data_IF_795462942020
#
_entry.id   IF_795462942020
#
_cell.length_a   1.000
_cell.length_b   1.000
_cell.length_c   1.000
_cell.angle_alpha   90.00
_cell.angle_beta   90.00
_cell.angle_gamma   90.00
#
_symmetry.space_group_name_H-M   'P 1'
#
loop_
_entity.id
_entity.type
_entity.pdbx_description
1 polymer ?
#
# COMPACT_ATOMS: atom_id res chain seq x y z
N UNK A 1 18.05 13.17 -17.68
CA UNK A 1 17.71 11.40 -17.73
C UNK A 1 17.26 10.85 -16.67
N UNK A 2 16.20 10.01 -16.35
CA UNK A 2 15.57 9.74 -15.45
C UNK A 2 16.28 8.21 -14.59
N UNK A 3 16.88 7.86 -15.72
CA UNK A 3 17.81 6.81 -15.65
C UNK A 3 19.58 6.81 -14.71
N UNK A 4 19.61 8.03 -15.08
CA UNK A 4 20.78 8.70 -14.43
C UNK A 4 20.57 9.05 -12.91
N UNK A 5 19.49 9.75 -12.98
CA UNK A 5 18.66 10.22 -11.06
C UNK A 5 18.74 8.97 -10.32
N UNK A 6 18.13 7.49 -11.31
CA UNK A 6 18.20 6.30 -10.20
C UNK A 6 19.19 5.85 -10.10
N UNK A 7 20.70 5.83 -10.86
CA UNK A 7 21.76 5.60 -10.50
C UNK A 7 22.18 6.79 -9.48
N UNK A 8 21.99 7.70 -9.31
CA UNK A 8 22.82 8.78 -8.47
C UNK A 8 22.11 7.78 -6.89
N UNK A 9 20.54 7.80 -7.05
CA UNK A 9 20.01 7.44 -5.88
C UNK A 9 20.04 6.55 -5.23
N UNK A 10 20.99 5.02 -6.08
CA UNK A 10 21.38 3.92 -5.93
C UNK A 10 22.98 3.96 -5.01
N UNK A 11 23.40 4.93 -5.51
CA UNK A 11 24.84 5.24 -4.59
C UNK A 11 24.62 5.56 -3.56
N UNK A 12 23.61 5.89 -2.36
CA UNK A 12 23.01 6.53 -1.08
C UNK A 12 23.89 7.66 -0.11
N UNK A 13 23.55 8.72 -0.62
CA UNK A 13 23.82 9.82 -0.20
C UNK A 13 22.22 10.55 0.06
N UNK A 14 23.04 11.73 0.96
CA UNK A 14 21.93 12.76 1.63
C UNK A 14 20.79 13.24 -0.03
N UNK A 15 21.07 12.88 -0.93
CA UNK A 15 20.21 13.50 -2.33
C UNK A 15 19.56 12.01 -2.38
N UNK A 16 19.61 11.05 -2.06
CA UNK A 16 19.10 9.42 -2.70
C UNK A 16 17.42 9.85 -2.49
N UNK A 17 16.98 10.70 -1.81
CA UNK A 17 15.30 10.92 -2.05
C UNK A 17 15.19 11.90 -3.08
N UNK A 18 15.91 12.86 -2.90
CA UNK A 18 15.27 14.17 -4.25
C UNK A 18 16.00 13.08 -5.89
N UNK A 19 16.87 12.51 -5.92
CA UNK A 19 17.18 12.04 -7.08
C UNK A 19 16.20 10.63 -7.37
N UNK A 20 15.53 9.90 -6.73
CA UNK A 20 14.15 8.80 -6.72
C UNK A 20 12.59 9.91 -6.94
N UNK A 21 12.68 10.92 -6.81
CA UNK A 21 11.85 11.67 -6.97
C UNK A 21 11.85 12.41 -8.26
N UNK A 22 12.79 12.81 -8.85
CA UNK A 22 13.12 13.65 -9.92
C UNK A 22 13.19 12.60 -11.31
N UNK A 23 13.84 11.70 -10.69
CA UNK A 23 13.33 9.94 -11.96
C UNK A 23 11.95 9.38 -11.86
N UNK A 24 11.54 10.24 -11.17
CA UNK A 24 9.47 9.71 -11.36
C UNK A 24 9.14 10.96 -12.05
N UNK A 25 9.73 12.27 -11.41
CA UNK A 25 8.95 12.77 -12.56
C UNK A 25 9.31 13.38 -13.95
N UNK A 26 10.46 12.65 -14.29
CA UNK A 26 10.94 12.89 -15.55
C UNK A 26 10.71 11.69 -16.68
N UNK A 27 10.19 10.30 -15.70
CA UNK A 27 9.33 9.33 -16.02
C UNK A 27 7.83 10.13 -16.86
N UNK A 28 7.12 10.60 -15.90
CA UNK A 28 6.04 11.33 -16.10
C UNK A 28 5.40 11.89 -17.42
N UNK A 29 7.18 13.10 -17.65
CA UNK A 29 7.42 13.97 -18.70
C UNK A 29 7.97 13.56 -20.23
N UNK A 30 8.38 11.99 -19.82
CA UNK A 30 8.85 11.39 -21.46
C UNK A 30 7.89 11.28 -22.78
N UNK A 31 6.61 11.70 -22.74
CA UNK A 31 5.91 11.73 -23.94
C UNK A 31 5.88 10.68 -24.16
N UNK A 32 5.25 10.02 -25.72
CA UNK A 32 5.09 9.13 -26.61
C UNK A 32 6.34 7.98 -26.14
N UNK A 33 7.31 8.13 -25.67
CA UNK A 33 8.33 7.30 -25.38
C UNK A 33 8.37 6.52 -24.51
N UNK A 34 7.72 6.94 -23.08
CA UNK A 34 7.31 6.11 -21.71
C UNK A 34 7.37 4.85 -21.55
N UNK A 35 8.48 4.53 -21.21
CA UNK A 35 8.81 2.92 -20.99
C UNK A 35 8.19 2.81 -19.37
N UNK A 36 6.89 2.17 -19.35
CA UNK A 36 6.63 2.07 -18.08
C UNK A 36 6.93 1.15 -17.40
N UNK A 37 7.86 0.07 -18.08
CA UNK A 37 9.14 -1.02 -17.19
C UNK A 37 10.26 -0.20 -16.22
N UNK A 38 10.35 0.90 -17.26
CA UNK A 38 11.62 1.63 -16.53
C UNK A 38 11.07 2.70 -15.12
N UNK A 39 9.88 3.10 -15.22
CA UNK A 39 9.16 4.10 -14.35
C UNK A 39 8.81 2.50 -13.35
N UNK A 40 8.25 1.68 -13.46
CA UNK A 40 7.79 0.96 -12.18
C UNK A 40 9.41 0.60 -11.67
N UNK A 41 10.68 0.03 -12.90
CA UNK A 41 12.03 -0.42 -11.75
C UNK A 41 12.26 1.23 -10.82
N UNK A 42 12.17 2.17 -11.52
CA UNK A 42 12.33 3.18 -10.24
C UNK A 42 11.21 3.55 -9.00
N UNK A 43 10.18 2.94 -9.10
CA UNK A 43 8.93 3.23 -8.11
C UNK A 43 9.14 1.82 -6.75
N UNK A 44 10.17 0.91 -7.47
CA UNK A 44 10.89 -0.53 -6.92
C UNK A 44 11.93 -0.33 -5.85
N UNK A 45 12.23 0.11 -6.69
CA UNK A 45 14.20 0.77 -5.64
C UNK A 45 13.66 1.91 -4.81
N UNK A 46 12.56 3.08 -5.19
CA UNK A 46 12.47 3.98 -3.99
C UNK A 46 11.51 3.32 -2.94
N UNK A 47 10.41 2.93 -3.12
CA UNK A 47 9.97 1.78 -2.52
C UNK A 47 10.96 0.60 -1.52
N UNK A 48 11.42 0.47 -1.70
CA UNK A 48 12.71 -0.71 -1.19
C UNK A 48 13.30 0.73 -0.31
N UNK A 49 13.85 1.30 -0.77
CA UNK A 49 14.37 2.50 0.15
C UNK A 49 13.87 3.22 1.03
N UNK A 50 12.91 3.31 0.48
CA UNK A 50 11.49 4.11 2.04
C UNK A 50 11.76 2.76 3.25
N UNK A 51 11.17 1.34 2.76
CA UNK A 51 10.94 0.65 3.61
C UNK A 51 12.53 0.44 4.22
N UNK A 52 13.22 0.38 4.02
CA UNK A 52 15.04 0.50 4.64
C UNK A 52 15.32 1.56 5.59
N UNK A 53 14.72 2.56 5.48
CA UNK A 53 14.49 3.82 6.09
C UNK A 53 13.11 4.17 7.04
N UNK A 54 12.24 2.47 7.38
CA UNK A 54 11.38 2.49 8.21
C UNK A 54 10.43 3.46 7.76
N UNK A 55 10.43 4.09 6.67
CA UNK A 55 9.46 5.35 6.08
C UNK A 55 7.62 4.09 5.07
N UNK A 56 7.36 3.43 6.09
CA UNK A 56 6.64 1.97 4.98
C UNK A 56 5.31 2.62 4.94
N UNK A 57 4.19 3.45 5.50
CA UNK A 57 3.29 4.41 4.74
C UNK A 57 3.77 4.55 3.69
N UNK A 58 5.07 5.08 3.04
CA UNK A 58 5.28 6.31 1.72
C UNK A 58 5.96 5.41 0.89
N UNK A 59 6.28 3.96 1.10
CA UNK A 59 7.01 2.84 0.32
C UNK A 59 5.87 2.54 -0.33
N UNK A 60 5.04 1.90 0.67
CA UNK A 60 3.55 0.88 -0.08
C UNK A 60 2.97 1.73 -1.44
N UNK A 61 2.47 2.86 -1.72
CA UNK A 61 2.24 3.35 -2.97
C UNK A 61 3.45 3.01 -3.81
N UNK A 62 4.41 3.31 -3.70
CA UNK A 62 5.56 3.28 -4.88
C UNK A 62 5.51 1.81 -5.12
N UNK A 63 5.54 0.59 -3.87
CA UNK A 63 5.40 -0.70 -4.50
C UNK A 63 4.27 -1.47 -5.33
N UNK A 64 2.96 -0.91 -5.02
CA UNK A 64 1.75 -1.05 -5.37
C UNK A 64 1.79 -0.73 -6.45
N UNK A 65 2.71 0.41 -6.98
CA UNK A 65 2.56 1.18 -8.81
C UNK A 65 3.75 0.29 -9.52
N UNK A 66 4.52 -0.34 -9.02
CA UNK A 66 5.28 -0.91 -9.50
C UNK A 66 5.27 -2.48 -9.68
N UNK A 67 4.42 -2.99 -8.38
CA UNK A 67 3.72 -4.24 -8.62
C UNK A 67 3.07 -4.52 -9.81
N UNK A 68 2.09 -3.56 -9.82
CA UNK A 68 0.44 -3.10 -11.03
C UNK A 68 1.22 -3.11 -12.36
N UNK A 69 2.21 -2.76 -12.53
CA UNK A 69 2.75 -2.12 -13.78
C UNK A 69 3.60 -3.56 -14.54
N UNK A 70 4.35 -4.38 -13.17
CA UNK A 70 5.29 -5.50 -13.73
C UNK A 70 3.89 -6.21 -13.77
N UNK A 71 2.72 -6.27 -13.79
CA UNK A 71 1.36 -7.49 -13.75
C UNK A 71 1.20 -7.00 -14.88
N UNK A 72 1.32 -6.00 -15.62
CA UNK A 72 0.30 -5.66 -17.10
C UNK A 72 1.48 -5.79 -18.00
N UNK A 73 3.00 -6.06 -17.60
CA UNK A 73 3.77 -6.56 -18.36
C UNK A 73 3.83 -7.99 -18.52
N UNK A 74 3.31 -8.36 -18.11
CA UNK A 74 3.87 -10.34 -17.83
C UNK A 74 4.99 -10.60 -16.99
N UNK A 75 6.09 -9.17 -16.48
CA UNK A 75 6.83 -8.88 -16.00
C UNK A 75 7.15 -9.89 -14.51
N UNK A 76 6.79 -10.90 -14.66
CA UNK A 76 6.78 -12.42 -13.45
C UNK A 76 7.59 -11.99 -12.18
N UNK A 77 8.90 -12.14 -12.60
CA UNK A 77 10.33 -11.96 -11.05
C UNK A 77 9.97 -10.79 -11.00
N UNK A 78 9.36 -9.74 -11.89
CA UNK A 78 9.39 -7.87 -11.04
C UNK A 78 8.30 -8.04 -10.27
N UNK A 79 7.40 -8.02 -10.79
CA UNK A 79 6.15 -8.30 -9.79
C UNK A 79 6.03 -9.05 -8.55
N UNK A 80 6.78 -10.10 -8.43
CA UNK A 80 6.82 -10.92 -7.31
C UNK A 80 7.76 -10.50 -5.98
N UNK A 81 8.85 -9.90 -7.29
CA UNK A 81 10.14 -9.04 -5.70
C UNK A 81 9.05 -8.04 -5.26
N UNK A 82 8.45 -7.18 -6.28
CA UNK A 82 7.88 -5.92 -5.62
C UNK A 82 6.61 -6.27 -4.39
N UNK A 83 6.16 -7.46 -4.75
CA UNK A 83 5.21 -8.13 -3.62
C UNK A 83 5.85 -8.78 -2.50
N UNK A 84 6.99 -9.26 -2.82
CA UNK A 84 7.74 -9.35 -1.54
C UNK A 84 7.94 -7.90 -0.27
N UNK A 85 8.80 -6.95 -1.31
CA UNK A 85 8.74 -6.10 -0.83
C UNK A 85 7.13 -5.07 0.34
N UNK A 86 6.30 -5.25 -0.92
CA UNK A 86 4.86 -5.15 -0.23
C UNK A 86 4.78 -5.61 1.04
N UNK A 87 5.06 -7.19 1.07
CA UNK A 87 5.02 -7.94 2.17
C UNK A 87 6.11 -7.67 3.56
N UNK A 88 6.82 -7.13 2.97
CA UNK A 88 8.10 -6.92 4.19
C UNK A 88 7.76 -4.92 4.56
N UNK A 89 6.84 -4.62 4.38
CA UNK A 89 6.51 -3.32 5.00
C UNK A 89 5.51 -3.41 5.90
N UNK A 90 5.16 -4.49 6.14
CA UNK A 90 4.11 -4.36 7.58
C UNK A 90 3.38 -5.60 7.11
N UNK A 91 3.27 -6.53 5.89
CA UNK A 91 2.70 -7.83 6.33
C UNK A 91 3.58 -8.55 7.54
N UNK A 92 3.22 -7.94 8.38
CA UNK A 92 3.84 -8.92 9.26
C UNK A 92 2.18 -10.16 9.54
N UNK A 93 2.37 -10.94 8.92
CA UNK A 93 1.47 -11.94 9.37
C UNK A 93 2.08 -12.81 10.19
N UNK A 94 1.42 -11.64 11.79
CA UNK A 94 1.51 -13.04 12.55
C UNK A 94 0.74 -14.04 12.18
N UNK A 95 1.27 -15.14 12.77
CA UNK A 95 0.85 -16.46 12.16
C UNK A 95 -0.57 -16.57 13.49
N UNK A 96 -1.77 -16.68 12.79
CA UNK A 96 -2.91 -16.82 14.07
C UNK A 96 -2.83 -17.76 15.17
N UNK A 97 -2.46 -17.14 15.99
CA UNK A 97 -2.43 -18.03 17.39
C UNK A 97 -3.84 -17.82 18.03
N UNK A 98 -4.85 -18.63 18.34
CA UNK A 98 -5.92 -18.53 18.20
C UNK A 98 -6.71 -17.58 19.11
N UNK A 99 -7.68 -17.22 18.74
CA UNK A 99 -8.63 -16.03 19.33
C UNK A 99 -9.02 -14.68 19.55
N UNK A 100 -8.26 -14.02 18.93
CA UNK A 100 -8.34 -12.34 18.60
C UNK A 100 -8.27 -11.88 17.16
N UNK A 101 -9.15 -11.42 16.79
CA UNK A 101 -9.39 -11.12 15.59
C UNK A 101 -8.49 -9.24 16.05
N UNK A 102 -7.24 -9.22 15.91
CA UNK A 102 -6.75 -7.50 15.95
C UNK A 102 -6.90 -6.85 14.49
N UNK A 103 -7.73 -6.09 14.35
CA UNK A 103 -7.77 -5.17 13.42
C UNK A 103 -6.79 -4.07 14.28
N UNK A 104 -6.01 -3.09 13.22
CA UNK A 104 -5.62 -1.42 13.92
C UNK A 104 -6.59 -0.98 14.35
N UNK A 105 -6.53 0.56 14.76
CA UNK A 105 -7.41 1.08 15.44
C UNK A 105 -7.99 1.65 14.07
N UNK A 106 -7.00 2.40 13.26
CA UNK A 106 -7.96 2.69 12.12
C UNK A 106 -8.75 1.89 10.90
N UNK A 107 -8.63 1.22 11.45
CA UNK A 107 -9.07 -0.64 10.53
C UNK A 107 -10.61 -1.12 11.66
N UNK A 108 -10.35 -0.51 12.62
CA UNK A 108 -11.66 -0.94 13.42
C UNK A 108 -12.49 0.23 12.90
N UNK A 109 -12.20 1.28 13.34
CA UNK A 109 -12.84 2.69 13.07
C UNK A 109 -13.90 2.47 11.22
N UNK A 110 -12.63 2.06 10.48
CA UNK A 110 -12.97 2.40 9.11
C UNK A 110 -14.01 1.32 9.08
N UNK A 111 -14.01 -0.10 9.71
CA UNK A 111 -14.95 -0.77 9.60
C UNK A 111 -16.43 -1.09 9.90
N UNK A 112 -16.34 -0.13 10.99
CA UNK A 112 -17.59 0.10 12.18
C UNK A 112 -18.28 1.10 11.50
N UNK A 113 -17.90 2.06 10.68
CA UNK A 113 -18.70 3.32 9.92
C UNK A 113 -19.07 2.41 8.92
N UNK A 114 -18.55 1.54 7.93
CA UNK A 114 -19.30 0.53 6.83
C UNK A 114 -19.83 0.05 7.15
N UNK A 115 -19.77 -0.71 8.65
CA UNK A 115 -21.34 -1.55 9.43
C UNK A 115 -22.59 -1.08 9.51
N UNK A 116 -22.02 0.69 9.93
CA UNK A 116 -23.39 1.34 10.44
C UNK A 116 -23.80 1.51 8.60
N UNK A 117 -23.26 1.20 7.93
CA UNK A 117 -23.78 1.48 5.85
C UNK A 117 -22.78 2.93 5.45
N UNK A 118 -21.80 3.76 5.82
CA UNK A 118 -21.41 4.48 5.55
C UNK A 118 -20.55 4.31 4.39
N UNK A 119 -20.80 5.08 2.88
CA UNK A 119 -19.64 4.64 1.98
C UNK A 119 -18.32 5.05 2.23
N UNK A 120 -17.30 4.20 1.05
CA UNK A 120 -15.99 5.16 1.29
C UNK A 120 -15.90 6.78 1.84
N UNK A 121 -16.55 7.27 0.78
CA UNK A 121 -16.93 9.17 0.77
C UNK A 121 -17.38 9.57 2.04
N UNK A 122 -17.81 8.65 2.36
CA UNK A 122 -18.99 8.84 4.21
C UNK A 122 -18.02 9.29 4.98
N UNK A 123 -17.18 7.84 4.80
CA UNK A 123 -16.09 7.46 5.86
C UNK A 123 -14.62 8.31 5.90
N UNK A 124 -14.57 8.50 4.34
CA UNK A 124 -13.43 9.30 4.50
C UNK A 124 -13.45 10.84 4.69
N UNK A 125 -15.21 11.84 4.84
CA UNK A 125 -15.39 12.73 4.91
C UNK A 125 -15.46 12.90 6.61
N UNK A 126 -15.83 11.75 7.25
CA UNK A 126 -15.84 11.89 9.18
C UNK A 126 -14.51 11.60 9.37
N UNK A 127 -13.43 10.81 8.84
CA UNK A 127 -12.26 10.57 9.43
C UNK A 127 -10.91 11.28 8.95
N UNK A 128 -11.66 12.62 7.91
CA UNK A 128 -10.80 13.44 7.33
C UNK A 128 -9.41 12.95 6.50
N UNK A 129 -9.26 11.98 5.49
CA UNK A 129 -8.60 10.82 4.94
C UNK A 129 -9.40 11.23 3.45
N UNK A 130 -8.76 10.22 2.49
CA UNK A 130 -9.40 10.06 1.35
C UNK A 130 -10.17 8.51 0.84
N UNK A 131 -11.10 9.04 0.04
CA UNK A 131 -12.14 7.60 0.03
C UNK A 131 -11.02 6.24 -0.44
N UNK A 132 -9.74 6.32 -0.95
CA UNK A 132 -8.78 5.45 -1.48
C UNK A 132 -7.88 5.36 -0.46
N UNK A 133 -7.75 5.71 0.50
CA UNK A 133 -7.29 5.24 2.18
C UNK A 133 -8.50 4.59 2.96
N UNK A 134 -9.61 5.08 2.59
CA UNK A 134 -10.58 3.89 3.75
C UNK A 134 -10.64 2.66 2.64
N UNK A 135 -10.74 2.52 1.14
CA UNK A 135 -10.82 1.54 0.82
C UNK A 135 -9.53 0.44 1.42
N UNK A 136 -8.15 1.16 1.49
CA UNK A 136 -7.14 0.72 1.37
C UNK A 136 -7.23 0.25 3.35
N UNK A 137 -8.04 0.40 4.07
CA UNK A 137 -8.06 0.15 5.28
C UNK A 137 -9.13 -0.78 5.27
N UNK A 138 -10.25 -0.91 4.51
CA UNK A 138 -10.88 -2.26 4.53
C UNK A 138 -10.14 -3.88 3.50
N UNK A 139 -9.12 -3.40 2.85
CA UNK A 139 -8.91 -4.27 2.22
C UNK A 139 -7.92 -5.07 2.94
N UNK A 140 -7.22 -4.19 4.37
CA UNK A 140 -6.21 -5.04 4.79
C UNK A 140 -6.91 -5.80 6.34
N UNK A 141 -8.31 -4.94 6.87
CA UNK A 141 -9.55 -5.70 7.76
C UNK A 141 -10.17 -6.81 6.93
N UNK A 142 -9.72 -7.11 6.36
CA UNK A 142 -11.45 -8.21 5.16
C UNK A 142 -10.06 -9.84 5.87
N UNK A 143 -9.00 -9.93 5.50
CA UNK A 143 -8.80 -11.14 5.68
C UNK A 143 -8.41 -11.25 6.95
N UNK A 144 -8.48 -10.27 7.88
CA UNK A 144 -8.39 -10.34 9.44
C UNK A 144 -9.86 -10.70 9.70
N UNK A 145 -10.68 -10.17 9.73
CA UNK A 145 -12.35 -10.54 9.59
C UNK A 145 -12.78 -12.15 9.27
N UNK A 146 -11.68 -12.53 7.96
CA UNK A 146 -12.54 -13.23 7.38
C UNK A 146 -13.79 -13.35 6.46
N UNK A 147 -13.43 -12.00 5.90
CA UNK A 147 -14.82 -11.81 4.85
C UNK A 147 -14.33 -10.84 3.86
N UNK A 148 -14.82 -11.55 3.04
CA UNK A 148 -14.40 -11.56 1.45
C UNK A 148 -15.08 -10.03 0.68
N UNK A 149 -16.23 -9.76 1.38
CA UNK A 149 -17.07 -8.25 0.81
C UNK A 149 -17.55 -7.37 1.79
N UNK A 150 -17.74 -5.93 1.54
CA UNK A 150 -18.50 -5.03 2.15
C UNK A 150 -19.72 -5.63 2.83
N UNK A 151 -20.60 -6.08 1.63
CA UNK A 151 -21.98 -7.00 2.49
C UNK A 151 -21.70 -7.91 3.80
N UNK A 152 -20.49 -8.59 3.68
CA UNK A 152 -19.93 -9.31 4.68
C UNK A 152 -19.99 -8.61 5.26
N UNK A 153 -19.48 -7.11 6.03
CA UNK A 153 -19.28 -6.45 6.86
C UNK A 153 -20.47 -6.15 7.67
N UNK A 154 -21.46 -5.57 7.36
CA UNK A 154 -22.49 -5.19 7.62
C UNK A 154 -23.44 -6.61 8.32
N UNK A 155 -22.54 -7.67 8.06
CA UNK A 155 -23.71 -8.83 8.87
C UNK A 155 -22.63 -9.87 9.63
N UNK A 156 -21.42 -8.61 10.29
CA UNK A 156 -20.44 -8.71 11.62
C UNK A 156 -21.31 -8.48 12.91
N UNK A 157 -21.39 -8.91 13.80
CA UNK A 157 -21.43 -8.48 15.19
C UNK A 157 -20.33 -7.61 15.65
N UNK A 158 -20.39 -6.37 15.56
CA UNK A 158 -18.98 -5.95 15.74
C UNK A 158 -18.90 -5.63 17.66
N UNK A 159 -20.06 -6.10 18.08
CA UNK A 159 -20.17 -5.49 19.97
C UNK A 159 -19.22 -7.00 20.17
N UNK A 160 -19.11 -8.53 19.96
CA UNK A 160 -18.09 -9.06 19.94
C UNK A 160 -16.41 -8.71 19.85
N UNK A 161 -15.98 -7.92 19.16
CA UNK A 161 -14.85 -7.30 18.84
C UNK A 161 -14.25 -6.48 20.03
N UNK A 162 -14.81 -5.77 20.68
CA UNK A 162 -14.58 -4.93 21.85
C UNK A 162 -14.20 -5.05 22.76
N UNK A 163 -14.91 -6.01 23.58
CA UNK A 163 -15.02 -6.63 24.83
C UNK A 163 -13.68 -7.48 25.12
N UNK A 164 -12.93 -6.94 25.62
CA UNK A 164 -12.18 -7.63 27.11
C UNK A 164 -11.09 -6.38 27.62
N UNK A 165 -11.74 -6.02 29.15
CA UNK A 165 -11.06 -4.88 29.97
C UNK A 165 -10.14 -4.14 29.71
#
# INVERSE_FOLDING_TARGET
DAAVHRCHALLGDRATETHFQEALRLHEHAGPAHRPFDRARTQLLYGEWLRRARRKAEARPQLTAARETFERLGATPWSDRAANELRATGQTVSRPDSKRIRLTPQEAEVVRLVAEGGTNQDVAAQLFISPRTVAYHLYNAFPKLGVVSRTDIARLDLDELTTTD
#
